data_IF_014301865662
#
_entry.id   IF_014301865662
#
_cell.length_a   1.000
_cell.length_b   1.000
_cell.length_c   1.000
_cell.angle_alpha   90.00
_cell.angle_beta   90.00
_cell.angle_gamma   90.00
#
_symmetry.space_group_name_H-M   'P 1'
#
loop_
_entity.id
_entity.type
_entity.pdbx_description
1 polymer ?
#
# COMPACT_ATOMS: atom_id res chain seq x y z
N UNK A 1 62.58 -67.10 12.52
CA UNK A 1 61.70 -66.32 11.68
C UNK A 1 60.20 -67.09 11.73
N UNK A 2 59.43 -66.75 12.33
CA UNK A 2 58.13 -66.96 12.02
C UNK A 2 57.56 -67.05 10.48
N UNK A 3 57.47 -68.58 9.94
CA UNK A 3 56.64 -68.05 8.65
C UNK A 3 55.28 -67.65 9.15
N UNK A 4 55.20 -66.57 8.52
CA UNK A 4 53.34 -66.20 8.86
C UNK A 4 52.66 -67.40 7.70
N UNK A 5 51.78 -68.05 8.07
CA UNK A 5 50.83 -68.62 7.94
C UNK A 5 49.61 -68.08 7.09
N UNK A 6 50.00 -67.71 5.97
CA UNK A 6 48.52 -67.24 5.15
C UNK A 6 47.81 -68.59 4.86
N UNK A 7 47.25 -68.99 6.15
CA UNK A 7 46.00 -69.80 5.64
C UNK A 7 44.96 -69.25 4.63
N UNK A 8 44.61 -70.12 3.18
CA UNK A 8 43.57 -69.72 2.62
C UNK A 8 42.70 -69.64 3.53
N UNK A 9 41.33 -68.43 2.61
CA UNK A 9 40.17 -68.66 4.05
C UNK A 9 39.87 -70.02 3.82
N UNK A 10 38.64 -70.49 4.56
CA UNK A 10 38.52 -71.95 4.97
C UNK A 10 36.83 -71.50 4.19
N UNK A 11 36.37 -72.72 3.28
CA UNK A 11 35.38 -72.58 2.31
C UNK A 11 34.14 -72.22 2.57
N UNK A 12 34.12 -71.90 4.06
CA UNK A 12 32.90 -71.32 4.77
C UNK A 12 33.02 -70.20 5.07
N UNK A 13 34.35 -69.46 5.39
CA UNK A 13 34.56 -68.21 5.42
C UNK A 13 34.19 -66.91 4.11
N UNK A 14 34.97 -67.60 3.14
CA UNK A 14 34.48 -67.12 1.46
C UNK A 14 33.24 -67.57 1.56
N UNK A 15 32.66 -68.36 2.09
CA UNK A 15 30.83 -68.42 1.54
C UNK A 15 30.21 -67.42 2.59
N UNK A 16 30.53 -67.37 3.54
CA UNK A 16 30.00 -65.94 4.71
C UNK A 16 30.19 -64.85 4.42
N UNK A 17 31.83 -64.47 3.81
CA UNK A 17 31.89 -63.52 2.97
C UNK A 17 31.46 -62.95 1.38
N UNK A 18 30.81 -64.06 0.84
CA UNK A 18 29.77 -63.34 -0.12
C UNK A 18 28.65 -63.74 -0.03
N UNK A 19 27.68 -64.17 1.56
CA UNK A 19 26.54 -63.76 1.35
C UNK A 19 26.75 -62.77 1.98
N UNK A 20 27.61 -62.04 3.09
CA UNK A 20 27.24 -60.47 3.51
C UNK A 20 27.36 -59.43 2.75
N UNK A 21 28.59 -59.74 1.55
CA UNK A 21 28.47 -58.74 0.31
C UNK A 21 27.22 -58.46 -0.70
N UNK A 22 26.82 -59.84 -0.81
CA UNK A 22 25.37 -59.94 -1.76
C UNK A 22 23.99 -58.94 -0.60
N UNK A 23 24.01 -59.23 0.82
CA UNK A 23 23.09 -58.25 1.51
C UNK A 23 23.57 -57.25 1.77
N UNK A 24 24.86 -56.70 1.60
CA UNK A 24 24.84 -55.43 1.55
C UNK A 24 24.66 -54.32 0.35
N UNK A 25 24.77 -55.09 -1.03
CA UNK A 25 24.66 -54.77 -1.97
C UNK A 25 23.05 -54.73 -2.06
N UNK A 26 22.46 -55.53 -1.99
CA UNK A 26 20.73 -55.40 -1.71
C UNK A 26 20.00 -54.81 -0.80
N UNK A 27 20.82 -54.43 0.48
CA UNK A 27 20.31 -53.02 0.87
C UNK A 27 20.72 -51.79 0.22
N UNK A 28 21.78 -51.84 -0.47
CA UNK A 28 22.35 -50.25 -1.12
C UNK A 28 21.16 -50.31 -2.39
N UNK A 29 21.22 -51.62 -3.05
CA UNK A 29 19.81 -51.15 -4.42
C UNK A 29 18.66 -51.19 -3.45
N UNK A 30 18.41 -52.00 -2.44
CA UNK A 30 16.87 -51.42 -1.66
C UNK A 30 16.77 -49.85 -1.33
N UNK A 31 17.32 -49.20 -0.52
CA UNK A 31 18.09 -48.14 -0.59
C UNK A 31 18.00 -46.51 -1.51
N UNK A 32 18.48 -46.96 -3.02
CA UNK A 32 18.29 -46.28 -3.60
C UNK A 32 16.89 -46.62 -4.69
N UNK A 33 16.40 -48.04 -4.58
CA UNK A 33 15.01 -47.71 -5.03
C UNK A 33 14.29 -47.32 -4.38
N UNK A 34 14.33 -47.32 -2.68
CA UNK A 34 13.65 -46.54 -2.12
C UNK A 34 13.33 -45.07 -1.91
N UNK A 35 14.94 -44.39 -2.06
CA UNK A 35 14.61 -42.97 -2.31
C UNK A 35 14.37 -42.52 -3.73
N UNK A 36 14.63 -43.12 -4.50
CA UNK A 36 14.38 -43.34 -5.94
C UNK A 36 12.82 -43.37 -6.00
N UNK A 37 12.10 -44.21 -5.35
CA UNK A 37 10.08 -43.90 -5.28
C UNK A 37 9.66 -42.75 -4.65
N UNK A 38 10.48 -42.49 -3.69
CA UNK A 38 10.16 -41.48 -2.71
C UNK A 38 10.44 -40.16 -3.72
N UNK A 39 12.04 -39.93 -4.37
CA UNK A 39 12.25 -38.79 -4.51
C UNK A 39 11.31 -38.61 -6.13
N UNK A 40 10.83 -39.37 -6.89
CA UNK A 40 9.42 -39.36 -7.57
C UNK A 40 8.08 -39.08 -7.43
N UNK A 41 7.95 -39.35 -6.38
CA UNK A 41 6.34 -39.09 -5.54
C UNK A 41 6.44 -38.11 -5.85
N UNK A 42 5.18 -37.56 -6.33
CA UNK A 42 4.50 -36.25 -6.79
C UNK A 42 3.60 -35.97 -5.54
N UNK A 43 3.62 -34.39 -5.26
CA UNK A 43 3.30 -33.96 -4.38
C UNK A 43 1.52 -33.29 -4.62
N UNK A 44 1.13 -33.46 -3.71
CA UNK A 44 -0.08 -32.56 -4.37
C UNK A 44 -0.37 -31.00 -3.67
N UNK A 45 -0.11 -29.60 -4.62
CA UNK A 45 0.18 -28.72 -3.90
C UNK A 45 -0.88 -27.69 -4.08
N UNK A 46 -2.16 -27.38 -3.29
CA UNK A 46 -2.49 -26.20 -2.83
C UNK A 46 -2.22 -25.03 -3.65
N UNK A 47 -2.61 -24.42 -4.87
CA UNK A 47 -1.73 -23.25 -5.39
C UNK A 47 -2.46 -22.03 -5.22
N UNK A 48 -3.87 -21.90 -4.19
CA UNK A 48 -4.50 -20.42 -3.80
C UNK A 48 -4.63 -20.56 -2.34
N UNK A 49 -3.91 -21.29 -1.71
CA UNK A 49 -3.95 -21.57 -0.16
C UNK A 49 -3.27 -20.23 0.44
N UNK A 50 -2.32 -19.52 0.13
CA UNK A 50 -1.47 -18.70 0.05
C UNK A 50 -1.58 -17.45 -0.76
N UNK A 51 -3.07 -17.15 -1.47
CA UNK A 51 -3.43 -16.09 -1.92
C UNK A 51 -3.78 -15.30 -1.41
N UNK A 52 -3.10 -13.89 -1.17
CA UNK A 52 -3.46 -12.65 -0.14
C UNK A 52 -4.05 -11.92 -0.95
N UNK A 53 -5.37 -11.65 -0.39
CA UNK A 53 -6.25 -11.02 -1.44
C UNK A 53 -5.89 -9.19 -0.39
N UNK A 54 -6.26 -8.18 -1.33
CA UNK A 54 -6.00 -6.84 -0.59
C UNK A 54 -7.15 -6.26 -1.98
N UNK A 55 -7.91 -5.72 -0.83
CA UNK A 55 -8.83 -4.75 -1.45
C UNK A 55 -8.30 -3.05 -1.57
N UNK A 56 -8.47 -2.27 -2.32
CA UNK A 56 -8.34 -0.64 -2.41
C UNK A 56 -9.60 0.13 -2.60
N UNK A 57 -10.31 1.21 -2.10
CA UNK A 57 -10.95 1.79 -2.38
C UNK A 57 -12.41 1.05 -1.40
N UNK A 58 -14.08 1.22 -1.99
CA UNK A 58 -15.18 1.41 -1.05
C UNK A 58 -16.16 0.85 -2.25
N UNK A 59 -17.35 0.27 -1.84
CA UNK A 59 -18.56 -0.11 -2.19
C UNK A 59 -18.79 0.33 -3.43
N UNK A 60 -19.02 -0.60 -4.50
CA UNK A 60 -19.22 -0.26 -6.31
C UNK A 60 -17.93 0.22 -6.91
N UNK A 61 -16.92 0.07 -6.35
CA UNK A 61 -15.55 1.32 -6.94
C UNK A 61 -14.40 0.61 -6.35
N UNK A 62 -14.64 -0.49 -5.38
CA UNK A 62 -13.18 -0.93 -5.10
C UNK A 62 -12.90 -2.01 -6.00
N UNK A 63 -11.36 -1.85 -5.81
CA UNK A 63 -10.34 -3.09 -6.85
C UNK A 63 -9.78 -3.73 -6.06
N UNK A 64 -9.19 -5.13 -6.20
CA UNK A 64 -8.97 -6.18 -5.53
C UNK A 64 -7.72 -6.59 -6.40
N UNK A 65 -6.51 -6.60 -5.46
CA UNK A 65 -5.28 -7.64 -6.42
C UNK A 65 -5.02 -8.41 -5.31
N UNK A 66 -4.26 -9.86 -6.30
CA UNK A 66 -4.18 -11.07 -5.31
C UNK A 66 -2.61 -11.13 -5.05
N UNK A 67 -1.84 -11.66 -4.61
CA UNK A 67 -0.63 -10.95 -3.86
C UNK A 67 -0.18 -12.67 -3.85
N UNK A 68 0.87 -13.77 -3.68
CA UNK A 68 1.17 -14.46 -3.48
C UNK A 68 2.24 -14.57 -1.96
N UNK A 69 1.39 -14.64 -1.12
CA UNK A 69 2.39 -14.30 0.31
C UNK A 69 2.88 -15.89 0.68
N UNK A 70 3.68 -16.59 -0.19
CA UNK A 70 3.74 -17.75 -0.15
C UNK A 70 5.25 -17.26 0.86
N UNK A 71 5.57 -17.78 2.07
CA UNK A 71 6.52 -17.07 3.58
C UNK A 71 7.49 -18.71 3.24
N UNK A 72 6.66 -19.79 3.17
CA UNK A 72 7.71 -21.36 3.45
C UNK A 72 7.05 -22.47 3.15
N UNK A 73 7.53 -22.77 2.08
CA UNK A 73 7.67 -24.51 0.89
C UNK A 73 9.20 -24.46 1.34
N UNK A 74 8.86 -26.15 1.49
CA UNK A 74 10.12 -26.69 1.22
C UNK A 74 11.01 -26.37 -0.22
N UNK A 75 12.42 -25.86 0.17
CA UNK A 75 13.20 -25.23 -0.54
C UNK A 75 13.04 -25.96 -2.45
N UNK A 76 12.76 -27.37 -2.00
CA UNK A 76 12.56 -28.23 -2.99
C UNK A 76 11.27 -28.00 -4.77
N UNK A 77 10.54 -27.29 -4.03
CA UNK A 77 10.00 -26.69 -5.38
C UNK A 77 9.80 -25.05 -4.77
N UNK A 78 10.49 -24.33 -4.19
CA UNK A 78 10.15 -22.94 -4.86
C UNK A 78 10.65 -22.13 -5.78
N UNK A 79 11.43 -22.29 -6.52
CA UNK A 79 11.00 -22.40 -7.98
C UNK A 79 9.66 -22.47 -8.55
N UNK A 80 9.08 -23.60 -8.53
CA UNK A 80 7.86 -23.79 -9.07
C UNK A 80 6.73 -23.12 -8.14
N UNK A 81 6.74 -22.41 -6.92
CA UNK A 81 6.13 -21.56 -6.22
C UNK A 81 5.98 -20.56 -6.61
N UNK A 82 7.58 -19.67 -6.92
CA UNK A 82 8.12 -18.30 -7.15
C UNK A 82 6.83 -18.04 -8.20
N UNK A 83 7.14 -19.08 -9.08
CA UNK A 83 6.44 -19.20 -10.31
C UNK A 83 4.79 -18.96 -11.10
N UNK A 84 4.21 -19.13 -9.27
CA UNK A 84 2.78 -18.80 -9.37
C UNK A 84 2.39 -17.40 -9.00
N UNK A 85 1.43 -16.77 -10.05
CA UNK A 85 0.99 -15.90 -9.92
C UNK A 85 -0.91 -15.47 -10.01
N UNK A 86 -1.37 -14.85 -10.32
CA UNK A 86 -2.95 -14.96 -9.82
C UNK A 86 -3.58 -14.14 -11.03
N UNK A 87 -4.76 -14.52 -11.62
CA UNK A 87 -5.62 -13.53 -12.22
C UNK A 87 -7.13 -13.68 -11.29
N UNK A 88 -6.98 -12.53 -11.40
CA UNK A 88 -9.27 -12.60 -10.28
C UNK A 88 -9.68 -11.74 -11.31
N UNK A 89 -11.04 -12.50 -11.25
CA UNK A 89 -12.36 -11.71 -12.22
C UNK A 89 -13.42 -11.84 -11.27
N UNK A 90 -14.48 -10.31 -10.94
CA UNK A 90 -13.97 -9.36 -11.42
C UNK A 90 -12.82 -8.60 -10.50
N UNK A 91 -11.93 -7.78 -10.89
CA UNK A 91 -10.91 -6.95 -10.49
C UNK A 91 -11.08 -5.64 -10.02
N UNK A 92 -12.25 -4.84 -10.42
CA UNK A 92 -12.70 -3.77 -10.29
C UNK A 92 -14.04 -3.40 -9.98
N UNK A 93 -14.64 -2.25 -9.64
CA UNK A 93 -16.48 -1.76 -9.65
C UNK A 93 -16.74 -2.88 -8.20
N UNK A 94 -15.93 -3.18 -7.37
CA UNK A 94 -16.10 -4.37 -6.65
C UNK A 94 -16.99 -3.93 -5.51
N UNK A 95 -18.45 -4.84 -5.28
CA UNK A 95 -19.26 -4.40 -4.09
C UNK A 95 -19.24 -5.83 -3.05
N UNK A 96 -19.70 -5.18 -1.52
CA UNK A 96 -19.90 -6.32 -0.70
C UNK A 96 -20.88 -7.39 -1.35
N UNK A 97 -20.63 -8.30 -1.32
CA UNK A 97 -21.31 -9.90 -1.83
C UNK A 97 -21.24 -9.94 -3.20
N UNK A 98 -20.25 -9.71 -3.34
CA UNK A 98 -19.72 -9.76 -5.11
C UNK A 98 -18.71 -11.06 -4.89
N UNK A 99 -18.85 -12.25 -5.76
CA UNK A 99 -18.16 -13.45 -5.51
C UNK A 99 -16.77 -13.06 -6.78
N UNK A 100 -15.51 -13.08 -6.20
CA UNK A 100 -14.70 -13.33 -7.07
C UNK A 100 -13.95 -14.73 -7.46
N UNK A 101 -13.42 -14.78 -8.52
CA UNK A 101 -13.14 -15.97 -8.82
C UNK A 101 -11.34 -15.65 -9.27
N UNK A 102 -10.65 -16.11 -8.36
CA UNK A 102 -8.95 -16.45 -8.03
C UNK A 102 -8.65 -17.57 -9.22
N UNK A 103 -7.76 -17.41 -9.98
CA UNK A 103 -7.15 -18.55 -11.08
C UNK A 103 -5.78 -18.43 -10.49
N UNK A 104 -5.40 -18.99 -10.33
CA UNK A 104 -3.47 -19.50 -10.36
C UNK A 104 -3.22 -20.20 -11.52
N UNK A 105 -2.27 -19.34 -11.97
CA UNK A 105 -1.54 -19.22 -12.88
C UNK A 105 0.04 -19.72 -12.68
N UNK A 106 0.55 -20.76 -13.72
CA UNK A 106 2.01 -21.85 -13.05
C UNK A 106 2.38 -21.96 -13.94
N UNK A 107 4.01 -22.74 -14.07
CA UNK A 107 4.73 -23.24 -14.89
C UNK A 107 4.69 -24.51 -14.84
N UNK A 108 3.86 -24.93 -16.01
CA UNK A 108 3.36 -26.42 -16.38
C UNK A 108 4.95 -27.42 -16.08
N UNK A 109 5.97 -26.84 -16.70
CA UNK A 109 7.37 -27.12 -17.09
C UNK A 109 8.18 -27.14 -15.58
N UNK A 110 8.24 -26.61 -14.87
CA UNK A 110 8.51 -26.59 -13.40
C UNK A 110 7.48 -27.25 -12.71
N UNK A 111 6.53 -27.38 -12.83
CA UNK A 111 5.54 -28.63 -12.47
C UNK A 111 5.68 -29.59 -12.16
N UNK A 112 6.19 -30.01 -13.95
CA UNK A 112 6.50 -31.83 -14.12
C UNK A 112 7.96 -31.82 -13.41
N UNK A 113 8.85 -31.36 -13.40
CA UNK A 113 9.77 -31.33 -12.85
C UNK A 113 10.15 -31.74 -11.56
N UNK A 114 9.27 -30.87 -11.19
CA UNK A 114 9.42 -31.10 -9.51
C UNK A 114 8.52 -31.95 -8.73
N UNK A 115 7.86 -32.55 -9.64
CA UNK A 115 6.66 -33.48 -9.27
C UNK A 115 5.48 -32.79 -8.74
N UNK A 116 5.10 -31.82 -8.91
CA UNK A 116 4.04 -31.25 -8.36
C UNK A 116 2.99 -31.31 -9.07
N UNK A 117 1.77 -31.84 -8.11
CA UNK A 117 0.36 -31.44 -9.38
C UNK A 117 -0.36 -30.38 -8.55
N UNK A 118 -0.02 -29.42 -9.18
CA UNK A 118 -1.45 -28.23 -8.76
C UNK A 118 -2.81 -28.74 -8.76
N UNK A 119 -3.39 -28.06 -7.21
CA UNK A 119 -4.91 -28.28 -6.62
C UNK A 119 -5.06 -27.26 -6.43
N UNK A 120 -6.62 -27.02 -6.70
CA UNK A 120 -7.35 -26.14 -6.16
C UNK A 120 -6.96 -24.47 -6.88
N UNK A 121 -6.89 -24.96 -8.41
CA UNK A 121 -6.30 -24.33 -9.36
C UNK A 121 -7.44 -22.69 -9.55
N UNK A 122 -8.89 -22.92 -8.66
CA UNK A 122 -9.45 -21.51 -8.77
C UNK A 122 -9.78 -21.90 -7.40
N UNK A 123 -10.18 -20.74 -6.77
CA UNK A 123 -10.85 -20.14 -5.38
C UNK A 123 -11.64 -19.42 -6.05
N UNK A 124 -12.99 -19.44 -5.35
CA UNK A 124 -14.04 -18.25 -5.22
C UNK A 124 -14.24 -17.61 -3.70
N UNK A 125 -14.55 -16.76 -4.08
CA UNK A 125 -13.99 -15.93 -2.59
C UNK A 125 -15.15 -14.69 -2.79
N UNK A 126 -16.22 -14.44 -1.72
CA UNK A 126 -17.13 -13.51 -1.43
C UNK A 126 -16.50 -12.06 -1.03
N UNK A 127 -16.56 -10.80 -1.30
CA UNK A 127 -16.58 -10.13 -0.86
C UNK A 127 -17.16 -9.15 0.02
N UNK A 128 -16.21 -8.91 1.38
CA UNK A 128 -17.30 -8.68 2.43
C UNK A 128 -16.20 -7.34 3.28
N UNK A 129 -17.11 -6.99 3.88
CA UNK A 129 -16.72 -5.66 4.76
C UNK A 129 -15.94 -4.15 3.94
N UNK A 130 -16.12 -4.32 2.26
CA UNK A 130 -15.32 -3.10 1.61
C UNK A 130 -16.04 -1.77 2.68
N UNK A 131 -15.49 -1.15 2.81
CA UNK A 131 -15.70 0.58 3.41
C UNK A 131 -16.89 1.40 2.64
N UNK A 132 -17.79 1.81 2.96
CA UNK A 132 -18.67 2.81 2.37
C UNK A 132 -18.47 4.00 2.37
N UNK A 133 -19.54 5.22 1.77
CA UNK A 133 -19.40 6.10 1.52
C UNK A 133 -19.88 6.64 2.69
N UNK A 134 -19.59 7.81 3.49
CA UNK A 134 -20.93 8.07 3.99
C UNK A 134 -22.39 8.61 3.76
N UNK A 135 -23.46 8.38 4.25
CA UNK A 135 -24.52 9.32 3.73
C UNK A 135 -25.05 10.70 3.76
N UNK A 136 -23.87 10.99 5.12
CA UNK A 136 -24.14 12.65 5.50
C UNK A 136 -22.99 12.91 6.22
N UNK A 137 -22.55 14.21 5.92
CA UNK A 137 -21.67 14.96 6.29
C UNK A 137 -21.57 14.57 7.89
N UNK A 138 -22.51 14.64 9.04
CA UNK A 138 -22.94 14.55 10.38
C UNK A 138 -22.38 13.38 10.61
N UNK A 139 -22.29 11.82 9.43
CA UNK A 139 -22.12 10.50 10.05
C UNK A 139 -20.59 10.49 10.00
N UNK A 140 -19.79 11.15 10.16
CA UNK A 140 -18.26 11.50 10.08
C UNK A 140 -17.52 11.87 11.52
N UNK A 141 -17.25 10.60 12.22
CA UNK A 141 -16.93 10.68 14.04
C UNK A 141 -15.93 11.81 14.35
N UNK A 142 -16.35 12.51 15.53
CA UNK A 142 -15.94 13.36 15.75
C UNK A 142 -14.27 12.94 16.37
N UNK A 143 -14.41 11.62 16.55
CA UNK A 143 -13.19 11.01 16.99
C UNK A 143 -12.18 10.75 15.67
N UNK A 144 -12.89 10.72 14.35
CA UNK A 144 -12.26 11.15 13.17
C UNK A 144 -11.63 12.33 12.39
N UNK A 145 -12.33 13.13 13.14
CA UNK A 145 -12.06 14.75 12.41
C UNK A 145 -10.92 14.91 14.04
N UNK A 146 -10.93 14.60 15.10
CA UNK A 146 -9.93 14.56 15.70
C UNK A 146 -8.54 14.01 15.28
N UNK A 147 -8.17 12.81 15.20
CA UNK A 147 -7.21 12.37 13.85
C UNK A 147 -6.57 13.02 13.20
N UNK A 148 -7.40 13.63 12.19
CA UNK A 148 -7.38 14.85 10.90
C UNK A 148 -6.43 15.80 11.73
N UNK A 149 -6.87 16.38 12.53
CA UNK A 149 -6.54 17.41 13.45
C UNK A 149 -4.59 17.21 13.65
N UNK A 150 -5.01 15.86 14.58
CA UNK A 150 -3.49 15.70 14.98
C UNK A 150 -1.94 15.60 13.58
N UNK A 151 -3.28 14.60 12.65
CA UNK A 151 -2.44 14.23 11.41
C UNK A 151 -1.94 15.31 10.19
N UNK A 152 -2.86 17.12 10.79
CA UNK A 152 -2.39 18.12 9.98
C UNK A 152 -1.41 18.39 10.55
N UNK A 153 -1.36 18.83 11.60
CA UNK A 153 -0.38 19.47 12.30
C UNK A 153 1.23 18.47 12.07
N UNK A 154 0.99 17.12 12.45
CA UNK A 154 2.21 16.50 11.80
C UNK A 154 2.77 17.15 10.22
N UNK A 155 1.71 16.92 9.28
CA UNK A 155 2.15 17.28 8.43
C UNK A 155 2.62 18.66 7.89
N UNK A 156 1.98 19.50 8.85
CA UNK A 156 2.50 21.09 8.64
C UNK A 156 3.76 20.97 8.95
N UNK A 157 4.23 21.01 10.57
CA UNK A 157 5.39 20.23 10.87
C UNK A 157 6.69 20.04 10.12
N UNK A 158 6.34 19.05 9.42
CA UNK A 158 6.85 17.99 8.51
C UNK A 158 7.59 19.01 7.33
N UNK A 159 6.51 19.64 7.03
CA UNK A 159 6.92 20.29 5.60
C UNK A 159 7.03 21.84 5.93
N UNK A 160 6.81 22.57 6.71
CA UNK A 160 6.72 24.03 7.26
C UNK A 160 7.85 24.27 6.72
N UNK A 161 9.11 23.78 6.71
CA UNK A 161 10.41 25.19 6.57
C UNK A 161 10.68 24.61 4.41
N UNK A 162 9.88 23.70 3.71
CA UNK A 162 9.79 23.63 2.28
C UNK A 162 8.33 24.66 2.25
N UNK A 163 7.64 24.73 2.86
CA UNK A 163 6.23 25.42 2.50
C UNK A 163 6.91 27.38 2.92
N UNK A 164 7.92 27.70 3.75
CA UNK A 164 8.43 28.78 4.08
C UNK A 164 9.36 29.13 2.80
N UNK A 165 10.26 28.51 2.49
CA UNK A 165 11.17 28.78 1.05
C UNK A 165 10.82 28.78 0.22
N UNK A 166 9.51 27.96 -0.74
CA UNK A 166 8.92 27.43 -1.74
C UNK A 166 7.76 28.36 -1.88
N UNK A 167 6.99 28.81 -0.78
CA UNK A 167 5.54 29.26 -1.11
C UNK A 167 5.30 30.67 -0.95
N UNK A 168 6.50 31.13 -0.27
CA UNK A 168 6.14 32.61 -0.16
C UNK A 168 7.39 33.48 -0.66
N UNK A 169 6.87 33.38 -2.30
CA UNK A 169 7.77 34.06 -3.72
C UNK A 169 7.31 35.73 -3.20
N UNK A 170 6.50 36.27 -2.59
CA UNK A 170 7.07 37.75 -2.28
C UNK A 170 8.66 38.53 -1.86
N UNK A 171 8.60 37.36 -1.22
CA UNK A 171 10.19 37.82 -0.31
C UNK A 171 11.37 37.87 -0.68
N UNK A 172 12.56 38.25 -0.64
CA UNK A 172 13.44 38.44 -1.30
C UNK A 172 14.33 36.91 -1.30
N UNK A 173 14.95 36.39 -2.01
CA UNK A 173 15.29 35.30 -2.32
C UNK A 173 16.66 35.07 -1.59
N UNK A 174 17.10 35.81 -0.30
CA UNK A 174 17.97 35.31 0.05
C UNK A 174 17.63 35.92 1.41
N UNK A 175 16.04 35.95 1.75
CA UNK A 175 15.64 36.25 3.21
C UNK A 175 15.38 35.13 4.23
N UNK A 176 15.97 34.91 5.49
CA UNK A 176 15.40 34.23 6.44
C UNK A 176 13.79 34.78 6.25
N UNK A 177 12.97 33.25 6.03
CA UNK A 177 11.71 33.32 6.46
C UNK A 177 11.67 32.95 7.06
N UNK A 178 10.34 33.39 8.71
CA UNK A 178 9.99 33.35 9.52
C UNK A 178 8.07 32.95 9.80
N UNK A 179 7.77 31.82 10.43
CA UNK A 179 6.82 31.69 10.55
C UNK A 179 6.39 32.39 11.78
N UNK A 180 5.28 33.27 11.35
CA UNK A 180 4.34 34.43 12.93
C UNK A 180 3.27 33.47 13.15
N UNK A 181 2.09 32.96 12.65
CA UNK A 181 0.99 32.53 12.53
C UNK A 181 0.80 31.38 11.47
N UNK A 182 -0.06 30.54 12.17
CA UNK A 182 -0.65 29.48 11.52
C UNK A 182 -2.14 29.01 12.12
N UNK A 183 -3.17 29.26 10.86
CA UNK A 183 -4.62 28.95 11.48
C UNK A 183 -5.59 28.72 10.62
N UNK A 184 -6.27 27.47 11.09
CA UNK A 184 -7.26 27.02 10.18
C UNK A 184 -8.06 27.44 9.70
N UNK A 185 -8.30 27.86 9.01
CA UNK A 185 -9.56 28.64 8.57
C UNK A 185 -10.97 28.06 8.09
N UNK A 186 -10.99 27.13 7.51
CA UNK A 186 -12.19 26.19 6.75
C UNK A 186 -11.93 24.58 7.14
N UNK A 187 -12.73 23.87 6.62
CA UNK A 187 -12.33 22.40 6.98
C UNK A 187 -14.02 21.91 5.60
N UNK A 188 -13.53 21.52 4.94
CA UNK A 188 -14.22 21.21 4.18
C UNK A 188 -14.35 19.76 3.32
N UNK A 189 -16.18 19.48 3.84
CA UNK A 189 -16.28 17.80 2.99
C UNK A 189 -16.11 18.36 1.53
N UNK A 190 -15.87 17.51 0.81
CA UNK A 190 -16.14 17.42 -0.79
C UNK A 190 -17.02 16.38 -1.10
N UNK A 191 -18.05 16.08 -1.11
CA UNK A 191 -18.88 14.57 -1.54
C UNK A 191 -19.05 14.77 -2.70
N UNK A 192 -18.56 13.49 -3.06
CA UNK A 192 -18.51 12.92 -4.96
C UNK A 192 -19.74 12.71 -5.64
N UNK A 193 -19.94 13.41 -6.35
CA UNK A 193 -21.48 13.26 -7.59
C UNK A 193 -21.48 11.68 -8.12
N UNK A 194 -19.77 11.42 -8.32
CA UNK A 194 -20.16 10.35 -8.60
C UNK A 194 -19.04 9.71 -8.31
N UNK A 195 -19.03 7.84 -8.31
CA UNK A 195 -18.50 6.79 -7.70
C UNK A 195 -16.89 7.47 -8.36
N UNK A 196 -16.83 8.02 -9.61
CA UNK A 196 -14.80 8.54 -9.87
C UNK A 196 -14.52 9.36 -9.12
N UNK A 197 -15.19 9.97 -8.14
CA UNK A 197 -15.00 11.59 -7.76
C UNK A 197 -15.19 10.75 -6.14
N UNK A 198 -14.02 10.30 -5.37
CA UNK A 198 -13.55 9.57 -3.86
C UNK A 198 -13.71 11.37 -3.41
N UNK A 199 -14.62 10.79 -2.25
CA UNK A 199 -14.83 11.57 -1.18
C UNK A 199 -13.42 12.19 -0.16
N UNK A 200 -13.66 13.47 -0.06
CA UNK A 200 -12.45 14.12 0.55
C UNK A 200 -12.25 15.13 1.34
N UNK A 201 -11.74 15.08 2.52
CA UNK A 201 -11.43 16.36 3.55
C UNK A 201 -10.78 17.45 2.88
N UNK A 202 -10.94 18.72 2.83
CA UNK A 202 -9.99 19.47 2.98
C UNK A 202 -9.45 20.43 4.08
N UNK A 203 -8.77 20.50 4.63
CA UNK A 203 -8.34 21.78 5.38
C UNK A 203 -7.56 23.22 4.73
N UNK A 204 -7.93 24.07 5.31
CA UNK A 204 -7.42 25.40 4.90
C UNK A 204 -6.71 26.03 5.80
N UNK A 205 -5.57 26.56 5.54
CA UNK A 205 -4.40 27.01 6.74
C UNK A 205 -4.84 28.65 6.04
N UNK A 206 -4.69 29.77 6.88
CA UNK A 206 -4.06 30.76 6.62
C UNK A 206 -2.36 30.74 7.50
N UNK A 207 -1.45 30.84 6.57
CA UNK A 207 0.32 31.11 6.75
C UNK A 207 0.56 32.20 7.11
N UNK A 208 0.85 32.86 7.73
CA UNK A 208 1.34 34.22 7.81
C UNK A 208 3.14 34.15 7.80
N UNK A 209 3.89 34.62 7.72
CA UNK A 209 5.13 34.86 7.37
C UNK A 209 5.49 35.91 7.37
N UNK A 210 7.26 36.44 8.37
CA UNK A 210 8.15 37.82 7.86
C UNK A 210 9.04 37.35 7.16
N UNK A 211 9.12 37.90 6.07
CA UNK A 211 10.95 38.33 5.43
C UNK A 211 10.87 39.49 5.11
N UNK A 212 11.79 39.70 4.36
CA UNK A 212 12.42 40.89 4.14
C UNK A 212 12.32 41.00 2.62
N UNK A 213 11.60 42.05 1.84
CA UNK A 213 11.01 42.25 0.72
C UNK A 213 12.28 43.46 -0.02
N UNK A 214 12.58 43.57 -1.12
CA UNK A 214 13.00 44.88 -1.73
C UNK A 214 12.29 45.76 -2.39
N UNK A 215 12.31 47.46 -1.47
CA UNK A 215 11.51 48.14 -1.53
C UNK A 215 11.95 49.23 -2.77
N UNK A 216 13.01 49.12 -3.43
CA UNK A 216 13.60 50.27 -4.16
C UNK A 216 14.16 49.51 -5.11
N UNK A 217 13.87 49.67 -6.45
CA UNK A 217 14.39 49.81 -7.68
C UNK A 217 15.82 50.33 -8.08
N UNK A 218 16.03 50.73 -7.51
CA UNK A 218 17.72 51.55 -7.39
C UNK A 218 18.51 51.01 -6.93
N UNK A 219 17.84 50.69 -5.78
CA UNK A 219 19.13 50.40 -4.96
C UNK A 219 18.59 49.52 -3.66
N UNK A 220 19.07 48.29 -3.31
CA UNK A 220 18.38 47.25 -2.69
C UNK A 220 18.47 47.65 -1.26
N UNK A 221 16.99 47.83 -0.53
CA UNK A 221 16.76 48.22 0.25
C UNK A 221 15.57 47.13 1.32
N UNK A 222 16.17 46.57 2.16
CA UNK A 222 15.24 45.56 2.56
C UNK A 222 14.75 46.20 3.85
N UNK A 223 13.28 45.58 3.89
CA UNK A 223 12.35 46.08 4.41
C UNK A 223 12.07 44.30 5.08
N UNK A 224 11.37 44.48 6.95
CA UNK A 224 11.06 43.29 7.09
C UNK A 224 9.30 43.47 6.77
N UNK A 225 8.68 42.38 6.35
CA UNK A 225 7.37 42.46 5.92
C UNK A 225 6.49 41.28 6.04
N UNK A 226 5.21 40.82 6.79
CA UNK A 226 4.73 40.16 7.06
C UNK A 226 3.99 39.96 5.32
N UNK A 227 3.88 38.60 5.23
CA UNK A 227 2.72 37.97 4.00
C UNK A 227 2.14 37.13 4.44
N UNK A 228 0.58 36.67 3.79
CA UNK A 228 0.01 35.75 4.54
C UNK A 228 0.13 34.72 3.14
N UNK A 229 -0.20 33.89 3.24
CA UNK A 229 -0.64 32.62 1.92
C UNK A 229 -1.36 31.49 2.53
N UNK A 230 -2.66 31.35 1.73
CA UNK A 230 -3.33 29.98 2.01
C UNK A 230 -3.06 28.89 1.50
N UNK A 231 -3.24 27.59 2.29
CA UNK A 231 -2.23 26.47 2.11
C UNK A 231 -3.57 25.62 2.40
N UNK A 232 -3.52 24.57 1.46
CA UNK A 232 -4.88 23.42 1.36
C UNK A 232 -4.32 22.36 1.70
N UNK A 233 -4.36 21.36 2.35
CA UNK A 233 -4.58 20.40 2.87
C UNK A 233 -5.58 19.29 2.56
N UNK A 234 -5.35 18.26 1.48
CA UNK A 234 -6.09 17.21 1.13
C UNK A 234 -6.28 16.30 1.41
N UNK A 235 -7.32 15.34 2.17
CA UNK A 235 -7.81 13.85 2.57
C UNK A 235 -8.51 13.08 1.32
N UNK A 236 -7.67 12.12 0.61
CA UNK A 236 -8.80 11.68 -0.17
C UNK A 236 -8.99 10.67 0.33
N UNK A 237 -9.98 9.84 -0.38
CA UNK A 237 -10.90 8.54 -0.08
C UNK A 237 -11.41 8.95 1.76
N UNK A 238 -12.13 9.51 1.74
CA UNK A 238 -12.76 9.50 3.07
C UNK A 238 -13.92 8.64 3.11
N UNK A 239 -13.88 7.19 3.83
CA UNK A 239 -15.11 7.09 3.44
C UNK A 239 -15.54 5.78 5.29
N UNK A 240 -16.01 5.04 5.61
CA UNK A 240 -16.25 4.46 6.67
C UNK A 240 -15.45 3.54 7.46
N UNK A 241 -13.93 3.21 6.41
CA UNK A 241 -13.14 2.93 6.80
C UNK A 241 -11.99 3.77 8.07
N UNK A 242 -12.41 5.11 8.21
CA UNK A 242 -11.90 5.69 9.18
C UNK A 242 -10.79 6.00 9.07
N UNK A 243 -9.85 5.50 8.19
CA UNK A 243 -8.19 5.01 7.56
C UNK A 243 -7.93 5.62 6.17
N UNK A 244 -6.40 6.79 7.07
CA UNK A 244 -6.41 7.47 5.39
C UNK A 244 -4.81 7.15 5.11
N UNK A 245 -5.03 6.79 4.24
CA UNK A 245 -3.12 6.41 3.86
C UNK A 245 -2.07 7.35 3.78
N UNK A 246 -0.94 7.48 3.88
CA UNK A 246 -0.10 8.35 3.17
C UNK A 246 0.03 9.13 2.38
N UNK A 247 -0.30 8.61 0.93
CA UNK A 247 -0.47 8.73 0.08
C UNK A 247 -1.35 9.26 -0.49
N UNK A 248 -2.46 9.24 0.29
CA UNK A 248 -4.03 9.82 0.18
C UNK A 248 -3.84 11.65 0.75
N UNK A 249 -2.65 12.17 1.28
CA UNK A 249 -2.38 13.14 2.21
C UNK A 249 -1.52 14.17 0.99
N UNK A 250 -1.87 15.50 0.83
CA UNK A 250 -0.97 16.22 0.11
C UNK A 250 -1.52 17.56 0.49
N UNK A 251 -0.29 18.64 0.82
CA UNK A 251 -0.71 19.98 0.72
C UNK A 251 -0.41 20.64 -0.60
N UNK A 252 -0.35 22.01 -0.77
CA UNK A 252 -0.79 22.81 -1.94
C UNK A 252 -1.20 24.53 -1.89
N UNK A 253 0.01 25.68 -1.90
CA UNK A 253 -0.76 26.44 -2.06
C UNK A 253 -1.80 26.97 -2.20
N UNK A 254 -2.57 27.37 -2.33
CA UNK A 254 -3.98 27.87 -3.17
C UNK A 254 -3.64 29.27 -3.94
N UNK A 255 -3.44 29.13 -5.29
CA UNK A 255 -3.27 30.45 -5.82
C UNK A 255 -4.64 31.32 -6.02
N UNK A 256 -4.48 32.51 -5.63
CA UNK A 256 -6.04 33.56 -5.73
C UNK A 256 -5.70 34.55 -5.99
N UNK A 257 -6.68 35.48 -6.87
CA UNK A 257 -6.66 36.88 -7.20
C UNK A 257 -6.46 37.70 -5.90
N UNK A 258 -5.25 38.73 -5.76
CA UNK A 258 -5.33 39.53 -4.79
C UNK A 258 -6.98 39.99 -4.64
N UNK A 259 -7.33 40.25 -5.06
CA UNK A 259 -9.12 40.70 -4.53
C UNK A 259 -10.33 39.85 -3.84
N UNK A 260 -9.34 38.40 -3.91
CA UNK A 260 -10.53 37.60 -3.10
C UNK A 260 -9.50 37.53 -1.84
N UNK A 261 -10.57 37.88 -0.70
CA UNK A 261 -10.57 37.42 0.50
C UNK A 261 -11.14 36.28 1.35
N UNK A 262 -9.99 35.18 1.60
CA UNK A 262 -10.78 34.23 1.82
C UNK A 262 -10.79 33.66 3.24
N UNK A 263 -10.90 34.84 4.56
CA UNK A 263 -11.75 35.02 5.42
C UNK A 263 -12.87 35.36 5.20
N UNK A 264 -13.82 35.54 4.08
CA UNK A 264 -14.91 35.78 3.59
C UNK A 264 -15.55 34.50 3.18
N UNK A 265 -16.36 34.06 4.06
CA UNK A 265 -16.97 32.29 4.03
C UNK A 265 -17.65 33.01 2.88
N UNK A 266 -18.31 33.74 1.98
CA UNK A 266 -19.17 33.62 0.38
C UNK A 266 -17.82 34.05 -0.70
N UNK A 267 -17.18 34.37 -0.23
CA UNK A 267 -15.86 34.53 -1.47
C UNK A 267 -14.93 33.35 -0.91
N UNK A 268 -14.94 32.26 -0.69
CA UNK A 268 -14.27 31.10 0.03
C UNK A 268 -15.22 30.15 -0.44
N UNK A 269 -16.52 30.18 -0.50
CA UNK A 269 -17.58 29.22 -1.12
C UNK A 269 -17.36 29.51 -2.70
N UNK A 270 -17.46 30.95 -2.95
CA UNK A 270 -17.45 30.80 -4.43
C UNK A 270 -16.17 30.57 -5.18
N UNK A 271 -14.95 30.63 -4.81
CA UNK A 271 -13.92 29.99 -5.24
C UNK A 271 -14.00 28.58 -5.07
N UNK A 272 -14.23 27.81 -4.15
CA UNK A 272 -14.07 26.48 -3.83
C UNK A 272 -15.47 25.72 -4.91
N UNK A 273 -16.15 26.45 -5.07
CA UNK A 273 -17.33 26.25 -6.06
C UNK A 273 -16.59 26.07 -7.14
N UNK A 274 -16.10 27.30 -8.02
CA UNK A 274 -15.45 27.40 -8.98
C UNK A 274 -14.74 26.11 -9.09
N UNK A 275 -14.09 25.93 -8.52
CA UNK A 275 -12.71 24.60 -8.45
C UNK A 275 -13.27 23.31 -7.88
N UNK A 276 -14.49 23.16 -7.72
CA UNK A 276 -14.88 21.48 -7.45
C UNK A 276 -15.73 21.78 -8.13
N UNK A 277 -17.10 22.01 -7.92
CA UNK A 277 -18.41 21.93 -8.46
C UNK A 277 -19.04 20.78 -9.19
N UNK A 278 -18.67 20.91 -10.75
CA UNK A 278 -18.44 20.30 -11.29
C UNK A 278 -18.14 18.67 -10.73
N UNK A 279 -17.78 17.93 -9.98
CA UNK A 279 -17.58 16.88 -9.37
C UNK A 279 -17.79 16.26 -7.74
N UNK A 280 -18.02 18.08 -7.40
CA UNK A 280 -18.64 17.24 -5.45
C UNK A 280 -19.33 18.48 -5.46
N UNK A 281 -19.91 18.36 -4.47
CA UNK A 281 -20.81 18.74 -3.74
C UNK A 281 -20.11 19.50 -2.66
N UNK A 282 -20.51 20.50 -1.82
CA UNK A 282 -19.52 21.18 -0.45
C UNK A 282 -19.94 21.44 0.18
N UNK A 283 -20.07 21.19 1.43
CA UNK A 283 -20.35 21.16 2.98
C UNK A 283 -18.97 22.04 3.98
N UNK A 284 -19.33 22.80 4.01
CA UNK A 284 -18.28 23.22 4.97
C UNK A 284 -18.58 23.08 6.64
N UNK A 285 -17.56 22.07 6.90
CA UNK A 285 -18.10 21.48 8.31
C UNK A 285 -17.35 22.68 9.01
N UNK A 286 -18.32 22.98 10.18
CA UNK A 286 -17.77 24.03 11.27
C UNK A 286 -16.66 23.67 11.82
N UNK A 287 -15.50 24.08 12.32
CA UNK A 287 -14.31 23.87 13.14
C UNK A 287 -14.76 23.76 14.89
N UNK A 288 -14.88 22.60 15.32
CA UNK A 288 -15.10 22.87 16.94
C UNK A 288 -13.70 23.01 17.26
N UNK A 289 -13.80 24.79 17.72
CA UNK A 289 -13.06 25.41 18.33
C UNK A 289 -12.69 24.78 19.84
#
# INVERSE_FOLDING_TARGET
>A
MSSMHFQPPSRDAVKNKFITSMSMLLIVISLYVTCYMLFFRTVEVDVTRDAGIEYRGEDGSASVRVINRNQNYNQRIQEFMDSITYEVTPAKRLKNNDVLTITAKYDETLASRYHVNPVAVTRKVTVENLPERFADVSEIPASFLKKLDERTKSYLNKNMDQILDEDFTSFFIRSEVELVDQKQIYRVFLDGKKSSAKDKIIDIYAITAKGEVNTSSKKETLKVKEDTIYYMITYNEINTSLSILDENVYGEKLIINDALDMNKENQFIDFMKSKYKSMYELHIMKSSV
#
